data_IF_088478279212
#
_entry.id   IF_088478279212
#
_cell.length_a   1.000
_cell.length_b   1.000
_cell.length_c   1.000
_cell.angle_alpha   90.00
_cell.angle_beta   90.00
_cell.angle_gamma   90.00
#
_symmetry.space_group_name_H-M   'P 1'
#
loop_
_entity.id
_entity.type
_entity.pdbx_description
1 polymer ?
#
# COMPACT_ATOMS: atom_id res chain seq x y z
N UNK A 1 -13.79 12.82 10.11
CA UNK A 1 -14.13 12.24 11.44
C UNK A 1 -14.86 14.13 11.86
N UNK A 2 -14.04 14.90 11.29
CA UNK A 2 -15.14 16.26 11.86
C UNK A 2 -16.41 16.83 11.72
N UNK A 3 -16.97 16.33 10.96
CA UNK A 3 -18.67 16.73 10.81
C UNK A 3 -19.36 15.41 11.48
N UNK A 4 -18.48 14.71 11.83
CA UNK A 4 -19.64 14.47 13.46
C UNK A 4 -19.21 14.61 14.74
N UNK A 5 -18.21 15.12 14.81
CA UNK A 5 -17.66 15.90 16.03
C UNK A 5 -18.55 17.16 15.95
N UNK A 6 -18.84 17.88 14.91
CA UNK A 6 -19.57 19.39 14.95
C UNK A 6 -20.66 19.00 15.22
N UNK A 7 -21.77 17.64 14.86
CA UNK A 7 -23.11 17.50 14.78
C UNK A 7 -23.45 16.78 16.13
N UNK A 8 -22.22 16.34 16.92
CA UNK A 8 -22.41 15.64 18.50
C UNK A 8 -22.16 16.93 19.50
N UNK A 9 -21.20 17.80 18.95
CA UNK A 9 -21.13 18.92 20.18
C UNK A 9 -19.75 18.65 20.64
N UNK A 10 -18.75 17.46 19.84
CA UNK A 10 -17.58 17.45 20.22
C UNK A 10 -16.39 18.31 20.10
N UNK A 11 -16.07 18.97 20.43
CA UNK A 11 -15.03 20.01 20.23
C UNK A 11 -13.54 19.14 20.03
N UNK A 12 -12.95 18.33 20.35
CA UNK A 12 -12.12 17.80 20.36
C UNK A 12 -12.36 16.24 20.29
N UNK A 13 -12.34 15.08 19.49
CA UNK A 13 -11.99 13.64 20.12
C UNK A 13 -11.00 13.37 20.93
N UNK A 14 -11.06 12.52 22.04
CA UNK A 14 -10.09 12.00 23.59
C UNK A 14 -9.35 10.84 22.75
N UNK A 15 -8.41 11.30 21.44
CA UNK A 15 -7.75 10.14 20.63
C UNK A 15 -6.42 10.22 21.15
N UNK A 16 -5.45 9.00 21.55
CA UNK A 16 -4.00 8.94 21.78
C UNK A 16 -3.75 8.65 20.66
N UNK A 17 -2.38 8.94 20.39
CA UNK A 17 -1.87 7.99 19.29
C UNK A 17 -1.49 6.98 19.80
N UNK A 18 -2.02 5.65 19.23
CA UNK A 18 -1.09 4.26 19.78
C UNK A 18 -0.47 3.62 18.38
N UNK A 19 0.89 3.22 19.04
CA UNK A 19 1.49 2.47 17.82
C UNK A 19 0.47 1.14 17.40
N UNK A 20 -0.08 0.62 17.96
CA UNK A 20 -0.96 -0.79 17.31
C UNK A 20 -1.45 -0.44 16.03
N UNK A 21 -1.32 -1.03 15.17
CA UNK A 21 -2.01 -0.82 13.68
C UNK A 21 -3.40 -1.87 14.18
N UNK A 22 -3.02 -3.20 13.59
CA UNK A 22 -3.59 -4.13 13.91
C UNK A 22 -3.10 -5.84 13.79
N UNK A 23 -4.27 -6.19 14.69
CA UNK A 23 -3.83 -7.75 15.56
C UNK A 23 -4.68 -8.50 14.68
N UNK A 24 -3.60 -9.29 14.46
CA UNK A 24 -4.18 -10.52 13.30
C UNK A 24 -4.82 -12.20 14.45
N UNK A 25 -5.78 -12.62 14.38
CA UNK A 25 -5.74 -13.59 15.23
C UNK A 25 -5.84 -15.20 14.26
N UNK A 26 -4.73 -15.91 14.84
CA UNK A 26 -4.58 -16.83 13.64
C UNK A 26 -5.47 -17.95 14.28
N UNK A 27 -6.38 -19.46 13.46
CA UNK A 27 -7.00 -20.49 14.00
C UNK A 27 -6.28 -20.72 15.20
N UNK A 28 -5.10 -21.11 14.81
CA UNK A 28 -4.58 -21.63 16.41
C UNK A 28 -4.44 -21.26 17.65
N UNK A 29 -5.35 -19.87 17.61
CA UNK A 29 -4.82 -19.10 18.64
C UNK A 29 -4.07 -17.90 18.71
N UNK A 30 -2.96 -17.80 18.20
CA UNK A 30 -1.89 -16.69 18.06
C UNK A 30 -2.33 -15.76 17.81
N UNK A 31 -2.06 -15.06 18.02
CA UNK A 31 -1.97 -13.50 17.68
C UNK A 31 -0.48 -12.70 17.19
N UNK A 32 -0.88 -11.89 15.85
CA UNK A 32 0.40 -11.40 15.37
C UNK A 32 -0.32 -10.00 15.51
N UNK A 33 0.42 -9.32 16.28
CA UNK A 33 0.39 -7.59 16.19
C UNK A 33 0.95 -6.97 15.11
N UNK A 34 0.59 -5.93 14.87
CA UNK A 34 1.06 -4.97 13.52
C UNK A 34 1.01 -3.37 14.03
N UNK A 35 2.38 -3.47 14.26
CA UNK A 35 2.56 -2.07 15.06
C UNK A 35 3.46 -1.06 13.69
N UNK A 36 2.85 0.19 14.08
CA UNK A 36 3.19 1.22 13.49
C UNK A 36 4.93 1.93 14.20
N UNK A 37 5.13 2.97 13.24
CA UNK A 37 6.79 3.20 13.49
C UNK A 37 7.66 2.66 13.59
N UNK A 38 9.02 2.69 13.54
CA UNK A 38 10.02 2.26 13.70
C UNK A 38 10.26 0.57 14.30
N UNK A 39 9.53 0.31 15.41
CA UNK A 39 9.10 -0.87 16.21
C UNK A 39 9.04 -2.20 14.85
N UNK A 40 8.07 -1.80 13.52
CA UNK A 40 7.94 -2.46 13.10
C UNK A 40 9.12 -3.31 12.35
N UNK A 41 10.68 -2.48 12.29
CA UNK A 41 11.09 -3.40 11.88
C UNK A 41 12.03 -3.78 12.03
N UNK A 42 12.17 -3.84 13.62
CA UNK A 42 12.44 -5.02 14.51
C UNK A 42 11.92 -6.19 14.55
N UNK A 43 10.35 -5.63 14.40
CA UNK A 43 9.61 -7.26 14.16
C UNK A 43 9.57 -7.96 13.45
N UNK A 44 9.88 -7.32 11.82
CA UNK A 44 10.22 -7.93 10.85
C UNK A 44 11.71 -8.29 10.68
N UNK A 45 12.46 -7.69 11.00
CA UNK A 45 14.23 -8.74 11.48
C UNK A 45 13.89 -10.14 12.25
N UNK A 46 13.24 -9.85 13.59
CA UNK A 46 13.30 -11.15 14.61
C UNK A 46 12.33 -12.42 13.48
N UNK A 47 11.17 -11.83 13.06
CA UNK A 47 10.70 -13.13 12.51
C UNK A 47 11.12 -13.56 10.79
N UNK A 48 11.64 -12.77 10.31
CA UNK A 48 12.15 -13.16 8.65
C UNK A 48 13.89 -12.83 8.52
N UNK A 49 14.29 -12.03 9.54
CA UNK A 49 15.99 -12.27 9.10
C UNK A 49 16.04 -10.64 8.85
N UNK A 50 17.34 -10.11 9.03
CA UNK A 50 17.39 -8.71 8.23
C UNK A 50 17.86 -8.65 6.78
N UNK A 51 17.31 -10.04 5.83
CA UNK A 51 17.44 -9.67 4.56
C UNK A 51 16.22 -9.14 3.90
N UNK A 52 15.24 -9.46 5.01
CA UNK A 52 13.58 -9.00 4.98
C UNK A 52 13.54 -7.65 4.62
N UNK A 53 14.62 -6.30 5.14
CA UNK A 53 14.45 -5.18 5.11
C UNK A 53 14.14 -4.87 3.13
N UNK A 54 14.91 -5.26 2.52
CA UNK A 54 14.97 -4.78 1.17
C UNK A 54 13.58 -5.03 0.47
N UNK A 55 12.87 -6.34 0.44
CA UNK A 55 11.47 -6.60 0.42
C UNK A 55 10.93 -5.86 1.20
N UNK A 56 10.76 -5.10 2.38
CA UNK A 56 9.72 -4.42 3.28
C UNK A 56 9.82 -3.03 2.45
N UNK A 57 11.14 -2.41 2.19
CA UNK A 57 11.37 -1.39 2.06
C UNK A 57 10.53 -1.51 0.41
N UNK A 58 11.09 -2.07 -0.89
CA UNK A 58 10.35 -2.38 -1.83
C UNK A 58 8.82 -2.68 -2.21
N UNK A 59 8.24 -2.84 -0.73
CA UNK A 59 6.78 -3.47 -0.84
C UNK A 59 6.15 -1.77 -0.28
N UNK A 60 6.80 -1.02 0.54
CA UNK A 60 5.97 -0.08 0.72
C UNK A 60 6.50 1.07 -0.26
N UNK A 61 7.59 1.51 -0.88
CA UNK A 61 7.45 2.49 -1.80
C UNK A 61 6.84 2.24 -2.88
N UNK A 62 6.65 0.46 -3.45
CA UNK A 62 5.32 0.23 -4.64
C UNK A 62 4.23 0.51 -3.91
N UNK A 63 3.81 0.24 -2.84
CA UNK A 63 2.62 1.01 -2.16
C UNK A 63 2.32 2.31 -2.22
N UNK A 64 3.26 3.07 -1.90
CA UNK A 64 3.00 4.46 -1.87
C UNK A 64 2.77 5.07 -3.37
N UNK A 65 4.05 4.32 -4.34
CA UNK A 65 3.85 5.07 -5.90
C UNK A 65 2.76 4.70 -6.37
N UNK A 66 1.82 3.20 -5.90
CA UNK A 66 0.65 3.22 -6.25
C UNK A 66 -0.44 3.67 -5.34
N UNK A 67 -0.56 3.88 -4.90
CA UNK A 67 -1.34 4.95 -3.84
C UNK A 67 -1.29 6.41 -4.54
N UNK A 68 -0.10 6.89 -4.46
CA UNK A 68 -0.44 8.30 -5.38
C UNK A 68 -0.95 8.45 -6.76
N UNK A 69 -0.81 7.01 -7.61
CA UNK A 69 -1.19 6.71 -9.32
C UNK A 69 -2.91 6.91 -8.95
N UNK A 70 -3.31 6.35 -7.99
CA UNK A 70 -4.60 6.14 -8.08
C UNK A 70 -5.28 7.13 -7.24
N UNK A 71 -4.94 7.85 -6.59
CA UNK A 71 -5.41 9.15 -5.87
C UNK A 71 -5.56 10.52 -7.39
N UNK A 72 -5.18 10.21 -8.24
CA UNK A 72 -5.09 10.49 -9.65
C UNK A 72 -6.34 10.19 -10.30
N UNK A 73 -6.92 9.26 -10.14
CA UNK A 73 -8.13 8.59 -10.73
C UNK A 73 -7.64 8.10 -12.20
N UNK A 74 -6.56 7.45 -12.37
CA UNK A 74 -6.98 6.63 -13.92
C UNK A 74 -8.11 5.97 -14.35
N UNK A 75 -8.62 6.06 -15.60
CA UNK A 75 -9.53 5.02 -15.86
C UNK A 75 -9.17 3.70 -16.18
N UNK A 76 -8.96 2.97 -14.89
CA UNK A 76 -8.58 1.76 -14.43
C UNK A 76 -9.27 0.90 -14.95
N UNK A 77 -9.64 -0.43 -15.09
CA UNK A 77 -8.86 -1.05 -16.53
C UNK A 77 -9.52 -0.09 -17.75
N UNK A 78 -8.94 0.42 -18.84
CA UNK A 78 -9.40 1.06 -19.77
C UNK A 78 -10.15 0.40 -20.43
N UNK A 79 -11.50 1.00 -21.40
CA UNK A 79 -12.58 0.55 -21.52
C UNK A 79 -12.80 0.91 -23.11
N UNK A 80 -11.91 2.63 -23.54
CA UNK A 80 -11.99 2.91 -24.23
C UNK A 80 -10.81 3.55 -24.97
N UNK A 81 -10.19 3.80 -26.27
CA UNK A 81 -9.33 4.60 -26.30
C UNK A 81 -9.15 5.95 -25.46
N UNK A 82 -10.21 7.13 -24.99
CA UNK A 82 -9.72 7.75 -24.28
C UNK A 82 -9.80 7.49 -22.82
N UNK A 83 -10.21 6.30 -22.25
CA UNK A 83 -9.46 5.93 -21.22
C UNK A 83 -8.36 5.92 -20.68
N UNK A 84 -7.74 5.13 -22.35
CA UNK A 84 -6.44 4.40 -22.50
C UNK A 84 -5.23 5.99 -22.33
N UNK A 85 -5.74 7.08 -23.48
CA UNK A 85 -5.14 8.04 -22.69
C UNK A 85 -5.13 8.96 -21.75
N UNK A 86 -5.95 8.71 -20.90
CA UNK A 86 -6.25 8.97 -19.71
C UNK A 86 -5.82 8.71 -19.08
N UNK A 87 -5.48 7.17 -18.86
CA UNK A 87 -4.46 5.94 -17.96
C UNK A 87 -2.95 6.64 -18.54
N UNK A 88 -2.32 6.94 -19.99
CA UNK A 88 -1.33 7.66 -20.04
C UNK A 88 -1.08 8.56 -19.86
N UNK A 89 -1.94 9.50 -19.62
CA UNK A 89 -1.42 11.07 -19.15
C UNK A 89 -1.21 10.97 -17.49
N UNK A 90 -1.90 10.03 -16.85
CA UNK A 90 -1.97 10.61 -15.45
C UNK A 90 -0.57 9.56 -15.44
N UNK A 91 -0.46 8.98 -15.73
CA UNK A 91 0.65 8.04 -15.40
C UNK A 91 2.28 8.75 -16.16
N UNK A 92 2.28 9.27 -17.05
CA UNK A 92 3.48 10.36 -17.51
C UNK A 92 3.40 11.42 -16.33
N UNK A 93 2.13 12.24 -15.99
CA UNK A 93 2.48 12.67 -14.94
C UNK A 93 2.96 12.62 -13.70
N UNK A 94 2.68 11.07 -13.35
CA UNK A 94 2.93 10.33 -11.93
C UNK A 94 4.64 10.36 -12.14
N UNK A 95 5.12 9.89 -13.14
CA UNK A 95 6.36 9.10 -13.43
C UNK A 95 7.35 10.23 -13.60
N UNK A 96 7.01 12.05 -13.99
CA UNK A 96 7.79 12.63 -14.02
C UNK A 96 8.05 13.18 -12.74
N UNK A 97 6.98 13.13 -11.85
CA UNK A 97 7.33 13.49 -10.24
C UNK A 97 8.13 12.69 -9.81
N UNK A 98 8.49 12.16 -9.73
CA UNK A 98 9.70 11.28 -9.31
C UNK A 98 9.81 9.42 -10.51
N UNK A 99 11.04 10.12 -11.43
CA UNK A 99 11.45 8.49 -12.20
C UNK A 99 12.15 7.32 -11.61
N UNK A 100 12.49 7.54 -10.34
CA UNK A 100 12.23 6.17 -9.44
C UNK A 100 11.55 5.50 -9.41
N UNK A 101 10.38 5.73 -9.63
CA UNK A 101 9.38 4.52 -9.05
C UNK A 101 9.00 4.12 -10.62
N UNK A 102 9.60 4.22 -11.53
CA UNK A 102 9.78 2.93 -12.50
C UNK A 102 10.06 1.45 -12.74
N UNK A 103 9.47 0.91 -12.49
CA UNK A 103 9.34 -0.81 -12.02
C UNK A 103 8.86 -1.23 -12.96
N UNK A 104 10.06 -2.05 -14.14
CA UNK A 104 9.40 -2.54 -15.09
C UNK A 104 8.76 -3.98 -14.74
N UNK A 105 9.24 -4.19 -13.27
CA UNK A 105 8.17 -5.61 -12.75
C UNK A 105 6.59 -5.39 -12.45
N UNK A 106 6.51 -4.12 -12.11
CA UNK A 106 5.25 -3.68 -11.72
C UNK A 106 4.33 -3.25 -12.95
N UNK A 107 4.82 -3.36 -14.45
CA UNK A 107 4.09 -2.74 -15.32
C UNK A 107 3.62 -4.66 -15.86
N UNK A 108 4.89 -5.24 -15.56
CA UNK A 108 4.72 -6.42 -16.21
C UNK A 108 3.46 -7.06 -15.18
N UNK A 109 3.37 -6.61 -13.79
CA UNK A 109 2.20 -7.11 -12.60
C UNK A 109 1.07 -6.70 -13.19
N UNK A 110 0.75 -5.08 -13.76
CA UNK A 110 -0.74 -5.09 -14.13
C UNK A 110 -1.51 -5.49 -14.85
N UNK A 111 -0.75 -6.20 -15.38
CA UNK A 111 -1.94 -7.63 -16.84
C UNK A 111 -1.53 -8.77 -16.34
N UNK A 112 -0.61 -8.97 -15.22
CA UNK A 112 -0.66 -10.28 -14.99
C UNK A 112 -1.45 -11.09 -13.75
N UNK A 113 -2.15 -11.93 -13.75
CA UNK A 113 -2.67 -12.17 -12.70
C UNK A 113 -2.05 -12.85 -11.38
N UNK A 114 -2.16 -12.84 -10.08
CA UNK A 114 -1.64 -13.33 -9.20
C UNK A 114 -1.25 -14.15 -8.86
N UNK A 115 -2.18 -15.54 -10.02
CA UNK A 115 -1.84 -16.69 -10.00
C UNK A 115 -0.43 -16.96 -10.83
N UNK A 116 0.34 -16.13 -11.53
CA UNK A 116 1.26 -15.97 -12.31
C UNK A 116 2.52 -16.15 -10.71
N UNK A 117 2.35 -15.56 -9.94
CA UNK A 117 3.38 -15.52 -8.78
C UNK A 117 3.12 -16.69 -7.78
N UNK A 118 2.14 -17.07 -7.86
CA UNK A 118 2.10 -18.36 -6.76
C UNK A 118 1.73 -19.58 -7.27
N UNK A 119 2.24 -19.68 -8.74
CA UNK A 119 2.48 -21.39 -9.61
C UNK A 119 3.81 -22.23 -8.60
N UNK A 120 4.32 -21.25 -7.25
CA UNK A 120 5.23 -22.25 -6.34
C UNK A 120 4.70 -21.44 -5.00
N UNK A 121 3.60 -21.40 -4.84
CA UNK A 121 3.48 -21.26 -3.14
C UNK A 121 2.72 -22.66 -3.10
N UNK A 122 3.32 -23.02 -1.36
CA UNK A 122 2.59 -24.34 -0.81
C UNK A 122 0.93 -24.54 -0.97
#
# INVERSE_FOLDING_TARGET
>A
MDRVAQATGIDRWPTHPTNHAMSVHLPDGRRIERVSGNERWRMRREAFGNQADTFWQWQENAADALWDLALRGPAWPPQTPADAASVLRHGASWLARDPRRLSPALLADAFRPIAAHLRRAP
#
